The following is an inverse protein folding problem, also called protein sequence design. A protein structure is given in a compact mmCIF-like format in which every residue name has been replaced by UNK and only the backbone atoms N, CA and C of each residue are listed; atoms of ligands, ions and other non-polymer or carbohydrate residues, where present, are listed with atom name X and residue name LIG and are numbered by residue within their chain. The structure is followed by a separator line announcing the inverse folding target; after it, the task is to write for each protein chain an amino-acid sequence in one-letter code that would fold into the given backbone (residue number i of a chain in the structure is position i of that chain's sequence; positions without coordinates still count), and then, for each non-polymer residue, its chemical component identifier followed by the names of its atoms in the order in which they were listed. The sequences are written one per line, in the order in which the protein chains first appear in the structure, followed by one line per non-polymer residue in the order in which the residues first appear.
data_IF_368502042213
#
_entry.id   IF_368502042213
#
_cell.length_a   1.000
_cell.length_b   1.000
_cell.length_c   1.000
_cell.angle_alpha   90.00
_cell.angle_beta   90.00
_cell.angle_gamma   90.00
#
_symmetry.space_group_name_H-M   'P 1'
#
loop_
_entity.id
_entity.type
_entity.pdbx_description
1 polymer ?
#
# COMPACT_ATOMS: atom_id res chain seq x y z
N UNK A 1 19.05 13.25 4.27
CA UNK A 1 18.18 14.00 5.83
C UNK A 1 16.71 13.17 5.96
N UNK A 2 17.28 12.40 6.72
CA UNK A 2 16.08 12.25 7.35
C UNK A 2 14.60 12.77 7.78
N UNK A 3 13.42 12.42 7.91
CA UNK A 3 11.85 12.87 8.35
C UNK A 3 11.65 13.66 9.16
N UNK A 4 12.57 13.44 10.67
CA UNK A 4 12.53 14.18 11.46
C UNK A 4 12.84 15.59 11.48
N UNK A 5 14.19 15.50 10.50
CA UNK A 5 15.32 16.78 10.50
C UNK A 5 14.23 17.62 9.57
N UNK A 6 13.68 17.41 8.64
CA UNK A 6 12.85 17.82 7.50
C UNK A 6 11.48 18.33 8.16
N UNK A 7 10.81 17.85 8.87
CA UNK A 7 9.75 18.27 10.02
C UNK A 7 10.30 19.87 10.62
N UNK A 8 11.43 19.86 11.61
CA UNK A 8 11.93 20.78 12.13
C UNK A 8 12.47 21.87 11.74
N UNK A 9 12.93 21.58 10.67
CA UNK A 9 13.66 22.98 9.57
C UNK A 9 12.70 23.71 8.61
N UNK A 10 11.25 23.11 8.43
CA UNK A 10 9.75 23.97 7.76
C UNK A 10 9.46 24.93 8.94
N UNK A 11 9.09 26.44 8.39
CA UNK A 11 8.69 27.18 9.45
C UNK A 11 7.45 26.51 9.47
N UNK A 12 7.01 26.79 10.31
CA UNK A 12 5.35 27.20 11.30
C UNK A 12 4.47 28.08 11.16
N UNK A 13 3.30 28.15 10.32
CA UNK A 13 2.77 29.87 10.79
C UNK A 13 3.10 29.88 11.69
N UNK A 14 2.26 31.58 11.85
CA UNK A 14 2.71 32.20 13.31
C UNK A 14 1.91 32.08 13.83
N UNK A 15 0.06 31.43 13.67
CA UNK A 15 -0.58 31.54 14.72
C UNK A 15 -0.93 30.05 15.21
N UNK A 16 -0.10 29.17 14.78
CA UNK A 16 0.54 27.77 15.74
C UNK A 16 1.41 27.76 16.63
N UNK A 17 0.91 27.01 17.75
CA UNK A 17 1.97 26.46 18.50
C UNK A 17 3.00 25.75 17.93
N UNK A 18 4.31 25.93 18.48
CA UNK A 18 5.26 25.53 17.87
C UNK A 18 5.27 23.88 18.83
N UNK A 19 4.35 23.01 19.14
CA UNK A 19 4.51 21.88 20.03
C UNK A 19 4.45 20.58 19.11
N UNK A 20 5.39 19.53 19.71
CA UNK A 20 5.60 17.97 19.48
C UNK A 20 4.23 17.78 18.48
N UNK A 21 3.02 17.53 19.54
CA UNK A 21 1.89 17.40 19.01
C UNK A 21 1.36 18.15 16.93
N UNK A 22 1.16 19.16 16.73
CA UNK A 22 1.64 19.91 15.76
C UNK A 22 2.92 19.90 14.75
N UNK A 23 3.84 19.09 15.27
CA UNK A 23 5.39 18.80 14.33
C UNK A 23 4.73 17.15 13.82
N UNK A 24 4.41 16.31 14.92
CA UNK A 24 3.71 15.28 14.36
C UNK A 24 3.00 14.63 13.10
N UNK A 25 2.05 15.82 13.64
CA UNK A 25 0.89 15.50 12.52
C UNK A 25 1.27 16.28 11.28
N UNK A 26 2.12 17.08 11.22
CA UNK A 26 2.37 17.40 9.93
C UNK A 26 3.84 16.70 9.01
N UNK A 27 4.64 15.64 10.28
CA UNK A 27 5.03 14.98 10.09
C UNK A 27 4.66 13.71 9.36
N UNK A 28 2.74 13.97 9.71
CA UNK A 28 2.36 12.12 8.88
C UNK A 28 1.95 12.68 7.78
N UNK A 29 1.21 14.14 7.38
CA UNK A 29 1.05 14.53 6.39
C UNK A 29 1.87 14.85 5.47
N UNK A 30 3.17 15.35 5.49
CA UNK A 30 4.50 14.88 4.92
C UNK A 30 5.22 13.45 4.39
N UNK A 31 4.47 12.42 5.12
CA UNK A 31 4.54 11.22 4.98
C UNK A 31 3.07 10.22 3.29
N UNK A 32 2.09 11.19 3.92
CA UNK A 32 1.07 10.87 3.19
C UNK A 32 1.42 10.97 1.40
N UNK A 33 2.19 12.70 1.98
CA UNK A 33 2.30 12.93 0.42
C UNK A 33 3.67 12.06 -0.46
N UNK A 34 4.60 11.52 0.25
CA UNK A 34 5.52 11.04 -0.51
C UNK A 34 5.09 9.53 -0.58
N UNK A 35 3.99 9.08 -0.35
CA UNK A 35 3.54 7.85 -0.56
C UNK A 35 3.65 7.79 -1.92
N UNK A 36 3.62 6.54 -2.55
CA UNK A 36 3.88 6.19 -3.90
C UNK A 36 2.13 6.05 -4.64
N UNK A 37 1.62 5.85 -4.08
CA UNK A 37 -0.23 6.23 -4.32
C UNK A 37 -0.50 7.25 -3.69
N UNK A 38 -1.44 8.60 -4.42
CA UNK A 38 -2.19 9.23 -4.04
C UNK A 38 -3.38 8.69 -3.16
N UNK A 39 -4.14 8.89 -2.08
CA UNK A 39 -4.79 8.19 -1.03
C UNK A 39 -5.68 8.08 -1.65
N UNK A 40 -6.83 8.73 -2.79
CA UNK A 40 -7.49 8.43 -3.37
C UNK A 40 -7.38 6.46 -4.00
N UNK A 41 -6.21 6.61 -4.94
CA UNK A 41 -5.94 5.47 -5.25
C UNK A 41 -5.49 4.64 -4.35
N UNK A 42 -4.98 4.86 -3.08
CA UNK A 42 -4.55 3.56 -2.08
C UNK A 42 -6.35 3.28 -1.71
N UNK A 43 -7.02 3.77 -1.52
CA UNK A 43 -8.95 3.67 -0.81
C UNK A 43 -9.24 2.93 -2.13
N UNK A 44 -9.11 3.12 -3.55
CA UNK A 44 -9.57 2.55 -4.71
C UNK A 44 -9.33 0.94 -4.83
N UNK A 45 -7.59 0.64 -4.62
CA UNK A 45 -7.24 -0.26 -4.37
C UNK A 45 -7.70 -1.24 -3.27
N UNK A 46 -7.41 -0.83 -2.18
CA UNK A 46 -7.91 -1.15 -1.00
C UNK A 46 -9.25 -1.74 -1.08
N UNK A 47 -10.32 -1.13 -1.78
CA UNK A 47 -11.82 -1.11 -2.39
C UNK A 47 -11.96 -2.50 -3.27
N UNK A 48 -11.09 -2.95 -4.21
CA UNK A 48 -10.63 -3.38 -5.25
C UNK A 48 -10.32 -5.17 -4.60
N UNK A 49 -9.31 -4.79 -3.63
CA UNK A 49 -8.99 -6.11 -2.61
C UNK A 49 -10.08 -6.40 -2.01
N UNK A 50 -10.87 -6.18 -1.34
CA UNK A 50 -11.76 -6.35 -0.31
C UNK A 50 -12.96 -6.52 -1.35
N UNK A 51 -13.20 -6.79 -2.45
CA UNK A 51 -14.26 -7.16 -3.35
C UNK A 51 -13.58 -8.12 -4.30
N UNK A 52 -12.70 -8.34 -4.50
CA UNK A 52 -11.78 -9.79 -4.99
C UNK A 52 -12.00 -10.35 -3.76
N UNK A 53 -11.66 -10.70 -2.71
CA UNK A 53 -11.73 -11.39 -1.46
C UNK A 53 -13.33 -11.71 -1.28
N UNK A 54 -14.30 -10.78 -1.34
CA UNK A 54 -15.94 -11.25 -1.21
C UNK A 54 -16.50 -11.88 -2.48
N UNK A 55 -15.92 -12.04 -3.69
CA UNK A 55 -15.99 -12.88 -4.93
C UNK A 55 -15.22 -13.47 -4.66
N UNK A 56 -14.69 -14.13 -3.73
CA UNK A 56 -13.68 -15.56 -3.41
C UNK A 56 -12.50 -16.25 -4.23
N UNK A 57 -12.04 -15.02 -5.11
CA UNK A 57 -10.74 -14.38 -5.41
C UNK A 57 -9.71 -13.74 -4.60
N UNK A 58 -9.19 -13.80 -3.54
CA UNK A 58 -7.89 -12.92 -2.65
C UNK A 58 -6.96 -12.73 -3.57
N UNK A 59 -6.58 -11.52 -3.55
CA UNK A 59 -5.28 -10.98 -4.14
C UNK A 59 -4.36 -11.20 -3.38
N UNK A 60 -3.13 -11.76 -4.00
CA UNK A 60 -1.95 -12.78 -3.42
C UNK A 60 -1.15 -10.96 -3.11
N UNK A 61 -0.41 -11.10 -1.89
CA UNK A 61 0.62 -10.04 -2.20
C UNK A 61 1.79 -9.62 -2.81
N UNK A 62 2.21 -10.78 -3.56
CA UNK A 62 2.75 -10.71 -4.47
C UNK A 62 2.17 -9.93 -5.82
N UNK A 63 1.36 -9.54 -6.32
CA UNK A 63 0.67 -9.05 -7.08
C UNK A 63 0.32 -7.14 -6.84
N UNK A 64 0.25 -7.13 -5.70
CA UNK A 64 0.25 -5.84 -5.15
C UNK A 64 1.17 -4.62 -5.57
N UNK A 65 2.30 -5.06 -5.57
CA UNK A 65 3.34 -4.46 -6.43
C UNK A 65 2.75 -3.96 -7.86
N UNK A 66 2.73 -5.10 -8.47
CA UNK A 66 2.23 -4.67 -9.65
C UNK A 66 1.08 -3.97 -10.36
N UNK A 67 0.07 -4.08 -9.08
CA UNK A 67 -1.20 -2.99 -9.28
C UNK A 67 -1.14 -1.85 -8.89
N UNK A 68 -0.61 -1.68 -7.85
CA UNK A 68 0.23 -0.06 -7.72
C UNK A 68 0.71 0.26 -9.18
N UNK A 69 1.83 -0.33 -9.62
CA UNK A 69 2.71 0.16 -10.41
C UNK A 69 1.48 0.66 -11.43
N UNK A 70 1.10 -0.55 -11.97
CA UNK A 70 0.18 0.32 -12.75
C UNK A 70 -0.88 1.34 -12.93
N UNK A 71 -1.53 1.38 -11.28
CA UNK A 71 -1.88 2.61 -11.09
C UNK A 71 -1.36 3.67 -11.24
N UNK A 72 -0.18 3.72 -10.69
CA UNK A 72 0.69 4.88 -11.16
C UNK A 72 1.03 5.21 -12.37
N UNK A 73 1.03 4.13 -13.22
CA UNK A 73 1.30 4.29 -14.28
C UNK A 73 0.68 5.17 -15.35
N UNK A 74 -1.07 4.52 -14.98
CA UNK A 74 -1.82 5.34 -15.61
C UNK A 74 -2.01 7.15 -15.40
N UNK A 75 -1.75 7.30 -13.96
CA UNK A 75 -1.52 8.73 -13.55
C UNK A 75 -0.35 9.51 -14.45
N UNK A 76 0.67 9.16 -14.65
CA UNK A 76 1.85 9.52 -15.36
C UNK A 76 1.80 9.16 -16.75
N UNK A 77 1.01 10.04 -17.25
CA UNK A 77 1.31 10.06 -19.02
C UNK A 77 2.01 9.63 -19.39
N UNK A 78 3.50 9.87 -19.49
CA UNK A 78 4.27 10.32 -20.09
C UNK A 78 5.90 10.05 -19.84
N UNK A 79 5.54 9.49 -18.38
CA UNK A 79 7.11 9.30 -17.49
C UNK A 79 7.31 7.78 -17.42
N UNK A 80 7.95 7.13 -17.55
CA UNK A 80 8.76 5.59 -16.55
C UNK A 80 8.61 6.21 -15.45
N UNK A 81 7.71 5.58 -14.83
CA UNK A 81 8.10 5.51 -13.02
C UNK A 81 8.82 4.23 -12.90
N UNK A 82 9.54 4.14 -11.93
CA UNK A 82 10.23 3.04 -10.82
C UNK A 82 8.84 2.12 -10.59
N UNK A 83 8.97 1.49 -10.63
CA UNK A 83 7.88 0.03 -9.55
C UNK A 83 8.18 0.30 -8.12
N UNK A 84 7.35 0.17 -7.16
CA UNK A 84 7.53 0.15 -6.13
C UNK A 84 8.00 -0.85 -5.21
N UNK A 85 9.21 -0.37 -4.31
CA UNK A 85 10.38 -0.91 -3.69
C UNK A 85 9.63 -2.00 -3.61
N UNK A 86 10.57 -3.06 -2.38
CA UNK A 86 10.68 -4.89 -2.41
C UNK A 86 9.41 -4.85 -1.33
N UNK A 87 9.47 -3.64 -0.07
CA UNK A 87 9.01 -3.87 0.87
C UNK A 87 8.00 -3.03 0.93
N UNK A 88 7.33 -2.29 -0.26
CA UNK A 88 6.34 -1.49 -0.66
C UNK A 88 4.71 -2.54 -0.23
N UNK A 89 4.17 -4.13 -0.39
CA UNK A 89 3.16 -4.49 -0.42
C UNK A 89 3.44 -4.59 1.63
N UNK A 90 3.93 -4.75 2.43
CA UNK A 90 4.25 -4.63 3.56
C UNK A 90 3.87 -3.93 4.13
N UNK A 91 4.68 -2.43 3.49
CA UNK A 91 4.28 -0.93 4.37
C UNK A 91 3.10 -0.69 3.73
N UNK A 92 2.28 -1.46 2.68
CA UNK A 92 0.80 -0.67 2.56
C UNK A 92 -0.34 -1.95 3.04
N UNK A 93 0.44 -2.99 3.45
CA UNK A 93 -0.42 -4.36 4.67
C UNK A 93 -0.72 -3.40 6.05
N UNK A 94 0.06 -2.95 6.34
CA UNK A 94 0.88 -2.01 7.59
C UNK A 94 -0.15 -1.10 7.88
N UNK A 95 -0.56 0.12 6.75
CA UNK A 95 -1.24 1.08 6.86
C UNK A 95 -2.72 0.71 6.74
N UNK A 96 -3.06 -0.33 6.03
CA UNK A 96 -4.56 -1.12 5.99
C UNK A 96 -4.83 -2.59 6.57
N UNK A 97 -4.56 -2.67 8.29
CA UNK A 97 -4.99 -4.05 9.07
C UNK A 97 -6.25 -4.46 8.21
N UNK A 98 -7.21 -4.08 8.19
CA UNK A 98 -8.77 -4.67 7.42
C UNK A 98 -8.05 -5.89 6.23
N UNK A 99 -7.05 -5.25 5.38
CA UNK A 99 -6.17 -6.02 4.49
C UNK A 99 -5.62 -7.60 5.01
N UNK A 100 -4.91 -7.63 6.32
CA UNK A 100 -4.21 -8.66 6.44
C UNK A 100 -4.77 -9.88 6.97
N UNK A 101 -6.50 -10.12 6.69
CA UNK A 101 -7.17 -11.64 6.83
C UNK A 101 -6.96 -11.42 5.66
N UNK A 102 -7.15 -10.75 4.33
CA UNK A 102 -8.12 -11.17 3.03
C UNK A 102 -6.69 -10.70 2.08
N UNK A 103 -5.84 -10.84 2.23
CA UNK A 103 -4.24 -10.99 1.51
C UNK A 103 -4.34 -12.17 1.64
N UNK A 104 -4.32 -13.47 0.85
CA UNK A 104 -3.69 -14.88 0.78
C UNK A 104 -2.60 -14.64 0.71
N UNK A 105 -1.61 -15.52 1.42
CA UNK A 105 -0.27 -15.73 1.53
C UNK A 105 -0.10 -16.87 0.81
N UNK A 106 1.42 -16.98 -0.31
CA UNK A 106 1.12 -17.95 -1.36
C UNK A 106 0.47 -19.69 -0.44
N UNK A 107 -1.05 -19.64 -1.54
CA UNK A 107 -1.38 -21.40 -1.48
C UNK A 107 -0.08 -22.35 -1.08
N UNK A 108 -0.29 -23.15 -0.30
CA UNK A 108 0.50 -24.03 -0.12
C UNK A 108 0.50 -25.23 -1.35
N UNK A 109 1.39 -25.52 -1.72
CA UNK A 109 1.59 -26.43 -2.90
C UNK A 109 1.03 -27.65 -2.91
N UNK A 110 0.45 -28.34 -1.73
CA UNK A 110 -0.37 -29.35 -1.72
C UNK A 110 -1.78 -28.88 -1.66
N UNK A 111 -2.33 -27.79 -2.08
CA UNK A 111 -3.61 -27.42 -2.24
C UNK A 111 -3.84 -27.25 -3.36
N UNK A 112 -2.73 -26.88 -4.48
CA UNK A 112 -2.90 -26.50 -5.72
C UNK A 112 -3.99 -28.12 -6.80
N UNK A 113 -4.94 -27.66 -7.31
CA UNK A 113 -5.53 -28.23 -7.91
C UNK A 113 -5.08 -29.63 -9.00
N UNK A 114 -3.54 -29.11 -9.30
CA UNK A 114 -2.55 -30.56 -9.75
C UNK A 114 -2.48 -31.27 -8.91
N UNK A 115 -2.62 -31.39 -7.71
CA UNK A 115 -2.35 -32.48 -6.90
C UNK A 115 -3.71 -33.17 -6.05
N UNK A 116 -4.98 -32.55 -6.95
CA UNK A 116 -6.47 -33.51 -6.37
C UNK A 116 -6.97 -34.27 -7.28
N UNK A 117 -6.43 -33.82 -8.42
CA UNK A 117 -6.92 -34.56 -9.70
C UNK A 117 -6.77 -36.37 -9.47
N UNK A 118 -5.66 -36.54 -8.69
CA UNK A 118 -5.65 -37.92 -8.35
C UNK A 118 -6.38 -38.51 -6.75
N UNK A 119 -7.04 -37.89 -6.25
CA UNK A 119 -7.54 -38.14 -4.54
C UNK A 119 -9.11 -38.16 -4.83
N UNK A 120 -9.66 -37.20 -6.43
CA UNK A 120 -11.09 -37.62 -6.42
C UNK A 120 -11.70 -38.77 -7.26
N UNK A 121 -11.78 -39.90 -6.52
CA UNK A 121 -12.43 -41.44 -6.85
C UNK A 121 -12.94 -41.61 -5.92
#
# INVERSE_FOLDING_TARGET
MDRASQVLAQPLPPNVPRTYAVLSERGNELAESRQYLTPEEEKALVKFVLLMSSLGHPVRIKFMRSLAFRIALRRSTNRPLKPPGPNWPRAFEKRHAELTARLVKAMDWKRHDSHIYNKVT
#
